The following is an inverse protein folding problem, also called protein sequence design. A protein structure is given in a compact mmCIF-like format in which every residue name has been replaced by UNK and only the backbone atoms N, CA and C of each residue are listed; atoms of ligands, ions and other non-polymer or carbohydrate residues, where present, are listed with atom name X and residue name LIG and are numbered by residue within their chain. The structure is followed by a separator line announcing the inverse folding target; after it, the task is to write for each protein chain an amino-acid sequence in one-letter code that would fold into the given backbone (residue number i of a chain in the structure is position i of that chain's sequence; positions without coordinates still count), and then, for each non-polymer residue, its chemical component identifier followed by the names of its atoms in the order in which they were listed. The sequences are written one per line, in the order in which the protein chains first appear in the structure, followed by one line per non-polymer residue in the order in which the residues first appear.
data_IF_011504404785
#
_entry.id   IF_011504404785
#
_cell.length_a   1.000
_cell.length_b   1.000
_cell.length_c   1.000
_cell.angle_alpha   90.00
_cell.angle_beta   90.00
_cell.angle_gamma   90.00
#
_symmetry.space_group_name_H-M   'P 1'
#
loop_
_entity.id
_entity.type
_entity.pdbx_description
1 polymer ?
#
# COMPACT_ATOMS: atom_id res chain seq x y z
N UNK A 1 13.19 -6.96 -4.19
CA UNK A 1 12.34 -6.22 -3.11
C UNK A 1 12.96 -5.90 -2.18
N UNK A 2 13.10 -4.37 -1.78
CA UNK A 2 13.12 -3.08 -0.51
C UNK A 2 12.29 -4.27 0.70
N UNK A 3 13.52 -4.52 1.85
CA UNK A 3 13.07 -5.32 3.01
C UNK A 3 12.26 -4.31 3.85
N UNK A 4 12.78 -2.86 3.54
CA UNK A 4 11.84 -1.74 4.46
C UNK A 4 10.72 -1.82 4.21
N UNK A 5 9.87 -1.88 2.90
CA UNK A 5 9.47 -1.42 2.77
C UNK A 5 8.20 -2.65 2.40
N UNK A 6 7.25 -3.38 3.41
CA UNK A 6 5.91 -4.32 4.11
C UNK A 6 5.06 -3.87 2.70
N UNK A 7 5.01 -4.35 2.22
CA UNK A 7 4.08 -4.78 0.58
C UNK A 7 2.39 -5.07 2.12
N UNK A 8 1.34 -4.19 2.14
CA UNK A 8 0.18 -4.76 2.67
C UNK A 8 -1.19 -5.32 1.60
N UNK A 9 -1.71 -6.40 1.90
CA UNK A 9 -2.33 -7.02 0.67
C UNK A 9 -4.07 -5.94 1.22
N UNK A 10 -3.74 -5.02 2.12
CA UNK A 10 -4.87 -4.34 3.04
C UNK A 10 -4.70 -3.24 1.80
N UNK A 11 -6.23 -2.78 1.72
CA UNK A 11 -6.47 -1.58 1.33
C UNK A 11 -6.52 -0.71 2.07
N UNK A 12 -6.71 1.01 1.49
CA UNK A 12 -6.65 2.00 3.05
C UNK A 12 -7.51 2.21 3.66
N UNK A 13 -8.56 1.43 3.44
CA UNK A 13 -10.10 1.14 4.05
C UNK A 13 -10.04 0.41 5.10
N UNK A 14 -9.74 -1.08 4.73
CA UNK A 14 -9.22 -2.14 5.85
C UNK A 14 -7.93 -1.56 6.88
N UNK A 15 -7.12 -0.66 6.18
CA UNK A 15 -6.28 0.11 7.07
C UNK A 15 -7.05 1.11 7.57
N UNK A 16 -7.79 1.66 7.56
CA UNK A 16 -8.26 2.47 8.71
C UNK A 16 -9.89 1.82 9.78
N UNK A 17 -9.99 0.78 8.82
CA UNK A 17 -10.55 -0.09 10.29
C UNK A 17 -10.29 -0.52 10.93
N UNK A 18 -8.56 -1.09 10.75
CA UNK A 18 -7.81 -1.97 11.87
C UNK A 18 -7.87 -1.29 12.45
N UNK A 19 -7.20 0.25 12.25
CA UNK A 19 -6.69 1.57 12.96
C UNK A 19 -7.69 2.17 14.05
N UNK A 20 -9.16 1.65 13.40
CA UNK A 20 -10.08 2.21 14.63
C UNK A 20 -10.53 1.10 15.49
N UNK A 21 -10.25 0.22 15.40
CA UNK A 21 -10.25 -0.86 16.07
C UNK A 21 -9.26 -1.21 17.25
N UNK A 22 -8.12 -0.48 16.49
CA UNK A 22 -6.87 -0.30 17.98
C UNK A 22 -7.49 1.00 19.23
N UNK A 23 -8.50 1.80 18.86
CA UNK A 23 -8.88 2.85 19.15
C UNK A 23 -8.26 4.21 18.53
N UNK A 24 -7.71 4.39 17.39
CA UNK A 24 -7.09 5.58 16.60
C UNK A 24 -8.27 5.79 15.51
N UNK A 25 -8.41 7.22 15.86
CA UNK A 25 -9.94 7.43 15.10
C UNK A 25 -9.39 8.35 13.80
N UNK A 26 -8.75 7.60 12.31
CA UNK A 26 -8.37 7.78 11.28
C UNK A 26 -9.18 7.40 10.23
N UNK A 27 -9.28 8.58 9.35
CA UNK A 27 -10.37 8.27 8.15
C UNK A 27 -9.51 7.95 7.23
N UNK A 28 -9.78 7.02 6.08
CA UNK A 28 -9.08 6.32 4.75
C UNK A 28 -8.52 7.49 4.38
N UNK A 29 -8.80 9.32 4.48
CA UNK A 29 -7.99 10.04 3.52
C UNK A 29 -7.06 9.94 4.75
N UNK A 30 -6.28 10.40 6.03
CA UNK A 30 -5.20 10.55 6.88
C UNK A 30 -4.57 9.05 6.68
N UNK A 31 -4.85 8.07 6.48
CA UNK A 31 -4.34 6.76 5.83
C UNK A 31 -3.40 7.20 4.57
N UNK A 32 -4.84 7.48 3.31
CA UNK A 32 -3.88 7.81 2.07
C UNK A 32 -3.06 8.94 2.32
N UNK A 33 -2.84 9.97 3.34
CA UNK A 33 -2.30 10.81 2.86
C UNK A 33 -0.66 10.53 3.81
N UNK A 34 -0.90 9.63 5.13
CA UNK A 34 0.47 8.70 5.68
C UNK A 34 1.12 8.28 4.81
N UNK A 35 0.32 7.21 3.48
CA UNK A 35 0.96 6.21 3.11
C UNK A 35 2.02 7.13 1.68
N UNK A 36 1.20 8.35 1.58
CA UNK A 36 1.76 9.24 0.46
C UNK A 36 3.46 9.80 0.98
N UNK A 37 3.21 10.20 1.97
CA UNK A 37 4.51 10.76 3.25
C UNK A 37 5.36 9.89 3.18
N UNK A 38 5.04 8.76 3.32
CA UNK A 38 6.12 7.25 3.49
C UNK A 38 6.46 6.82 1.94
N UNK A 39 5.89 7.37 0.77
CA UNK A 39 6.31 7.04 -0.66
C UNK A 39 6.30 5.32 -0.84
N UNK A 40 4.78 5.06 -0.09
CA UNK A 40 3.65 4.02 -0.86
C UNK A 40 2.87 4.34 -1.56
N UNK A 41 3.17 3.34 -2.70
CA UNK A 41 2.49 3.68 -3.85
C UNK A 41 1.56 1.99 -4.15
N UNK A 42 0.89 2.10 -5.01
CA UNK A 42 0.03 0.75 -5.01
C UNK A 42 1.19 0.16 -6.17
N UNK A 43 1.22 -1.19 -6.50
CA UNK A 43 1.49 -1.42 -7.26
C UNK A 43 1.33 -1.54 -8.24
N UNK A 44 2.22 -1.02 -9.27
CA UNK A 44 1.67 -1.71 -10.78
C UNK A 44 1.90 -3.30 -10.91
N UNK A 45 1.19 -3.81 -11.60
CA UNK A 45 1.61 -5.47 -11.90
C UNK A 45 2.90 -5.33 -12.99
N UNK A 46 3.86 -5.96 -12.78
CA UNK A 46 4.93 -5.79 -13.65
C UNK A 46 4.46 -6.75 -14.93
N UNK A 47 4.45 -6.18 -15.96
CA UNK A 47 4.35 -7.63 -16.93
C UNK A 47 5.59 -8.04 -17.36
N UNK A 48 5.16 -9.24 -17.18
CA UNK A 48 6.42 -10.08 -18.32
C UNK A 48 5.99 -9.45 -19.63
N UNK A 49 7.97 -8.53 -19.83
CA UNK A 49 8.51 -8.33 -20.62
C UNK A 49 8.30 -9.87 -21.18
N UNK A 50 7.76 -10.05 -22.80
CA UNK A 50 7.76 -11.06 -23.49
C UNK A 50 9.25 -10.70 -23.58
N UNK A 51 10.34 -12.47 -23.73
CA UNK A 51 11.43 -12.33 -23.63
C UNK A 51 11.81 -11.32 -25.33
N UNK A 52 12.34 -10.29 -24.89
CA UNK A 52 12.99 -9.80 -26.32
C UNK A 52 13.46 -10.70 -26.98
N UNK A 53 13.30 -12.16 -28.16
CA UNK A 53 14.14 -12.42 -28.66
C UNK A 53 13.99 -14.41 -28.47
N UNK A 54 13.20 -14.82 -28.50
CA UNK A 54 12.92 -16.66 -29.30
C UNK A 54 11.90 -16.55 -30.01
#
# INVERSE_FOLDING_TARGET
MDEKVKWTHLTCAELAKLLAEQGFKVSRNIVRKLLKTHGYVKRKALKKSLPAGM
#
